data_IF_877129876161
#
_entry.id   IF_877129876161
#
_cell.length_a   1.000
_cell.length_b   1.000
_cell.length_c   1.000
_cell.angle_alpha   90.00
_cell.angle_beta   90.00
_cell.angle_gamma   90.00
#
_symmetry.space_group_name_H-M   'P 1'
#
loop_
_entity.id
_entity.type
_entity.pdbx_description
1 polymer ?
#
# COMPACT_ATOMS: atom_id res chain seq x y z
N UNK A 1 -10.06 11.90 -23.04
CA UNK A 1 -10.49 10.73 -22.77
C UNK A 1 -10.86 10.63 -21.21
N UNK A 2 -12.12 10.90 -20.60
CA UNK A 2 -12.06 10.62 -19.38
C UNK A 2 -12.20 9.50 -19.00
N UNK A 3 -11.53 8.62 -18.24
CA UNK A 3 -11.38 7.24 -17.92
C UNK A 3 -12.01 7.51 -16.65
N UNK A 4 -13.20 7.08 -16.04
CA UNK A 4 -13.62 6.39 -14.79
C UNK A 4 -12.62 6.30 -14.19
N UNK A 5 -12.73 6.96 -12.95
CA UNK A 5 -11.31 6.63 -11.41
C UNK A 5 -11.72 4.95 -11.24
N UNK A 6 -12.81 4.55 -11.46
CA UNK A 6 -13.21 2.89 -10.59
C UNK A 6 -12.83 2.15 -11.82
N UNK A 7 -12.29 2.31 -12.90
CA UNK A 7 -12.05 1.67 -14.09
C UNK A 7 -10.32 1.45 -13.59
N UNK A 8 -9.98 2.71 -13.53
CA UNK A 8 -8.56 2.97 -13.64
C UNK A 8 -8.29 2.38 -12.21
N UNK A 9 -8.43 2.80 -10.92
CA UNK A 9 -8.87 2.65 -9.58
C UNK A 9 -9.80 1.76 -8.92
N UNK A 10 -9.88 0.35 -9.44
CA UNK A 10 -11.11 -0.34 -8.79
C UNK A 10 -11.25 -0.49 -7.12
N UNK A 11 -12.04 0.01 -6.92
CA UNK A 11 -12.65 -0.07 -5.38
C UNK A 11 -13.20 -1.81 -5.15
N UNK A 12 -12.92 -2.33 -4.08
CA UNK A 12 -13.26 -3.73 -3.77
C UNK A 12 -13.04 -3.73 -2.23
N UNK A 13 -14.69 -4.22 -1.21
CA UNK A 13 -14.61 -4.29 -0.23
C UNK A 13 -13.33 -5.30 0.66
N UNK A 14 -12.56 -5.80 -0.49
CA UNK A 14 -11.60 -6.84 -0.12
C UNK A 14 -10.58 -6.39 -0.39
N UNK A 15 -10.33 -5.22 -1.08
CA UNK A 15 -8.84 -4.53 -1.44
C UNK A 15 -8.66 -3.64 -0.47
N UNK A 16 -7.07 -3.40 0.08
CA UNK A 16 -6.58 -2.32 1.00
C UNK A 16 -5.57 -1.28 -0.19
N UNK A 17 -4.70 -0.84 0.40
CA UNK A 17 -4.01 0.16 -0.07
C UNK A 17 -2.84 0.48 0.52
N UNK A 18 -1.72 0.80 0.25
CA UNK A 18 -0.46 1.02 0.87
C UNK A 18 0.33 2.02 0.08
N UNK A 19 1.33 2.84 0.66
CA UNK A 19 2.06 3.62 0.02
C UNK A 19 3.37 3.41 0.45
N UNK A 20 4.37 2.95 -0.62
CA UNK A 20 5.95 2.67 -0.07
C UNK A 20 6.79 3.94 -0.62
N UNK A 21 7.82 3.79 0.19
CA UNK A 21 8.82 5.06 -0.70
C UNK A 21 10.49 4.30 -0.52
N UNK A 22 11.16 4.93 -1.91
CA UNK A 22 12.24 4.37 -1.60
C UNK A 22 13.25 5.09 -2.62
N UNK A 23 14.33 4.96 -2.76
CA UNK A 23 15.06 5.61 -3.43
C UNK A 23 15.04 5.60 -4.87
N UNK A 24 14.89 6.64 -5.72
CA UNK A 24 14.88 6.57 -7.31
C UNK A 24 15.47 5.17 -7.78
N UNK A 25 17.25 4.91 -7.27
CA UNK A 25 17.52 4.35 -7.77
C UNK A 25 17.33 2.39 -7.24
N UNK A 26 16.05 2.48 -6.11
CA UNK A 26 16.02 1.39 -5.79
C UNK A 26 14.59 0.84 -6.03
N UNK A 27 13.81 1.99 -6.87
CA UNK A 27 12.27 1.54 -7.31
C UNK A 27 12.30 0.41 -8.60
N UNK A 28 11.70 -0.71 -8.53
CA UNK A 28 11.14 -1.87 -9.01
C UNK A 28 10.26 -2.51 -8.52
N UNK A 29 9.28 -2.48 -10.05
CA UNK A 29 7.85 -2.78 -9.68
C UNK A 29 7.85 -3.91 -9.98
N UNK A 30 8.27 -4.80 -10.32
CA UNK A 30 8.84 -6.32 -10.20
C UNK A 30 9.10 -6.77 -9.02
N UNK A 31 10.05 -5.90 -8.35
CA UNK A 31 10.44 -6.42 -7.04
C UNK A 31 9.41 -5.88 -5.62
N UNK A 32 9.08 -4.94 -6.27
CA UNK A 32 7.14 -4.17 -5.47
C UNK A 32 6.39 -5.71 -5.35
N UNK A 33 6.09 -6.24 -6.55
CA UNK A 33 4.42 -7.03 -6.46
C UNK A 33 5.35 -8.11 -6.30
N UNK A 34 6.40 -8.76 -6.56
CA UNK A 34 6.91 -10.06 -5.65
C UNK A 34 6.96 -9.95 -4.18
N UNK A 35 7.51 -8.66 -3.68
CA UNK A 35 7.16 -8.79 -2.53
C UNK A 35 6.00 -8.71 -1.71
N UNK A 36 4.39 -8.08 -2.39
CA UNK A 36 3.04 -8.61 -2.20
C UNK A 36 3.04 -9.80 -2.28
N UNK A 37 3.00 -10.58 -3.80
CA UNK A 37 2.99 -11.95 -3.82
C UNK A 37 3.17 -12.60 -2.85
N UNK A 38 4.74 -12.48 -2.52
CA UNK A 38 5.34 -13.64 -1.36
C UNK A 38 4.58 -13.84 -0.08
N UNK A 39 3.28 -13.15 0.00
CA UNK A 39 2.39 -13.31 1.27
C UNK A 39 1.33 -13.54 1.26
N UNK A 40 0.85 -13.94 -0.53
CA UNK A 40 0.06 -14.63 -1.06
C UNK A 40 -0.98 -13.48 -1.29
N UNK A 41 -0.96 -12.15 -1.43
CA UNK A 41 -2.05 -11.42 -2.11
C UNK A 41 -1.26 -10.87 -3.35
N UNK A 42 -2.34 -10.46 -4.02
CA UNK A 42 -1.49 -9.86 -5.42
C UNK A 42 -1.87 -8.13 -5.67
N UNK A 43 -0.79 -7.20 -6.55
CA UNK A 43 -1.02 -6.45 -6.99
C UNK A 43 -2.59 -5.79 -8.13
N UNK A 44 -3.47 -5.44 -7.73
CA UNK A 44 -3.97 -5.25 -8.30
C UNK A 44 -4.31 -3.58 -8.99
N UNK A 45 -3.42 -2.59 -8.47
CA UNK A 45 -3.40 -1.76 -8.96
C UNK A 45 -1.81 -0.74 -8.47
N UNK A 46 -1.01 -0.47 -9.23
CA UNK A 46 0.32 0.05 -8.93
C UNK A 46 0.52 1.79 -9.53
N UNK A 47 0.73 2.59 -8.99
CA UNK A 47 0.88 4.01 -9.19
C UNK A 47 2.40 4.54 -8.96
N UNK A 48 3.20 5.13 -9.31
CA UNK A 48 4.29 6.00 -8.68
C UNK A 48 3.67 7.10 -9.15
N UNK A 49 3.66 7.67 -8.06
CA UNK A 49 3.60 9.14 -7.28
C UNK A 49 5.16 10.28 -8.25
N UNK A 50 4.78 11.24 -8.48
CA UNK A 50 5.33 12.07 -8.52
C UNK A 50 5.83 12.87 -7.39
N UNK A 51 7.32 12.75 -7.43
CA UNK A 51 7.77 12.75 -5.92
C UNK A 51 7.95 14.21 -5.14
N UNK A 52 7.36 14.55 -4.39
CA UNK A 52 7.24 16.02 -3.67
C UNK A 52 8.16 15.83 -2.46
N UNK A 53 8.63 14.47 -2.27
CA UNK A 53 9.60 14.69 -1.10
C UNK A 53 11.00 15.52 -1.11
N UNK A 54 11.48 16.12 0.34
CA UNK A 54 12.15 16.76 0.66
C UNK A 54 13.76 16.01 -0.26
N UNK A 55 13.56 14.88 0.13
CA UNK A 55 14.59 13.89 -0.19
C UNK A 55 14.57 13.17 -1.01
N UNK A 56 13.61 13.32 -2.59
CA UNK A 56 13.66 12.86 -3.57
C UNK A 56 13.26 11.76 -3.70
N UNK A 57 12.55 11.17 -2.70
CA UNK A 57 12.65 9.87 -2.90
C UNK A 57 11.10 9.42 -3.76
N UNK A 58 10.56 8.25 -4.35
CA UNK A 58 10.19 7.79 -4.78
C UNK A 58 9.03 7.40 -4.67
N UNK A 59 7.69 7.77 -4.18
CA UNK A 59 6.64 6.90 -3.88
C UNK A 59 5.73 5.89 -4.64
N UNK A 60 5.07 4.98 -4.18
CA UNK A 60 4.40 4.03 -4.75
C UNK A 60 3.08 3.97 -4.23
N UNK A 61 2.00 4.32 -5.09
CA UNK A 61 0.84 3.98 -4.33
C UNK A 61 0.75 2.70 -4.78
N UNK A 62 -0.33 1.67 -4.25
CA UNK A 62 -0.53 0.14 -4.42
C UNK A 62 -2.07 -0.30 -3.90
N UNK A 63 -2.71 -0.61 -4.39
CA UNK A 63 -3.78 -1.42 -4.27
C UNK A 63 -3.71 -2.85 -4.50
N UNK A 64 -4.22 -3.63 -3.48
CA UNK A 64 -3.96 -5.43 -3.50
C UNK A 64 -5.50 -5.81 -3.14
N UNK A 65 -5.21 -6.90 -3.11
CA UNK A 65 -6.45 -7.49 -3.08
C UNK A 65 -6.56 -8.77 -1.80
N UNK A 66 -6.11 -8.40 -1.34
CA UNK A 66 -6.80 -8.23 0.60
C UNK A 66 -7.09 -7.20 1.36
N UNK A 67 -7.92 -7.89 2.65
CA UNK A 67 -8.67 -6.60 3.14
C UNK A 67 -7.37 -6.36 4.31
N UNK A 68 -7.14 -7.11 4.60
CA UNK A 68 -6.00 -6.96 5.81
C UNK A 68 -4.38 -6.67 5.03
N UNK A 69 -3.91 -5.48 5.04
CA UNK A 69 -2.71 -5.13 4.37
C UNK A 69 -1.19 -5.45 5.29
N UNK A 70 -1.60 -5.88 6.59
CA UNK A 70 -0.11 -5.70 7.24
C UNK A 70 0.43 -7.01 7.07
N UNK A 71 0.52 -8.13 6.37
CA UNK A 71 0.99 -8.79 5.71
C UNK A 71 2.10 -8.31 4.72
N UNK A 72 1.29 -7.81 3.41
CA UNK A 72 1.85 -7.17 2.33
C UNK A 72 2.93 -6.30 3.28
N UNK A 73 2.17 -5.20 4.08
CA UNK A 73 3.34 -4.36 4.83
C UNK A 73 4.75 -4.64 5.04
N UNK A 74 4.48 -6.26 5.80
CA UNK A 74 5.47 -6.22 6.31
C UNK A 74 6.97 -7.15 5.08
N UNK A 75 5.80 -7.64 4.06
CA UNK A 75 6.98 -7.97 3.32
C UNK A 75 7.48 -7.27 2.87
N UNK A 76 7.01 -6.14 2.37
CA UNK A 76 7.26 -4.71 1.68
C UNK A 76 8.75 -4.19 2.57
N UNK A 77 9.03 -4.12 3.95
CA UNK A 77 9.66 -3.70 4.22
C UNK A 77 11.08 -4.74 4.23
N UNK A 78 10.42 -6.20 4.47
CA UNK A 78 11.68 -7.49 4.24
C UNK A 78 12.57 -7.31 3.54
N UNK A 79 11.68 -6.90 1.93
CA UNK A 79 12.68 -6.07 0.93
C UNK A 79 12.82 -4.93 0.47
N UNK A 80 13.23 -4.13 1.70
CA UNK A 80 13.95 -2.73 2.07
C UNK A 80 13.35 -1.52 1.18
N UNK A 81 11.62 -1.94 1.22
CA UNK A 81 10.61 -0.63 1.28
C UNK A 81 10.32 -0.32 2.64
N UNK A 82 10.30 1.02 2.87
CA UNK A 82 9.53 1.92 3.65
C UNK A 82 8.23 2.12 3.31
N UNK A 83 7.53 1.54 4.15
CA UNK A 83 5.80 1.52 4.42
C UNK A 83 5.54 2.91 4.81
N UNK A 84 4.44 3.93 4.06
CA UNK A 84 4.79 5.38 4.55
C UNK A 84 3.07 5.20 5.13
N UNK A 85 2.27 4.56 4.64
CA UNK A 85 0.27 4.83 4.93
C UNK A 85 0.06 3.32 4.25
N UNK A 86 -1.21 2.93 5.16
CA UNK A 86 -1.56 2.01 5.19
C UNK A 86 -3.31 2.24 5.08
N UNK A 87 -4.04 1.95 4.15
CA UNK A 87 -5.16 1.97 4.07
C UNK A 87 -5.97 0.91 4.45
N UNK A 88 -6.98 0.22 5.34
CA UNK A 88 -8.16 -1.16 5.12
C UNK A 88 -8.94 -0.67 4.62
N UNK A 89 -9.89 -1.32 4.02
CA UNK A 89 -11.50 -0.79 3.96
C UNK A 89 -12.17 -0.91 5.12
N UNK A 90 -13.05 0.08 4.93
CA UNK A 90 -13.82 0.07 6.30
C UNK A 90 -15.30 0.00 5.62
N UNK A 91 -15.45 -1.77 6.36
CA UNK A 91 -16.34 -2.25 6.25
C UNK A 91 -17.67 -0.95 6.98
N UNK A 92 -18.81 -1.17 6.27
CA UNK A 92 -19.86 -0.36 7.08
C UNK A 92 -20.02 -1.32 8.72
N UNK A 93 -18.85 -0.71 9.25
CA UNK A 93 -18.78 -1.17 10.80
C UNK A 93 -18.45 0.19 11.81
N UNK A 94 -19.71 -0.03 12.73
CA UNK A 94 -19.65 0.88 13.86
C UNK A 94 -18.35 1.52 14.16
N UNK A 95 -17.36 0.46 14.25
CA UNK A 95 -15.87 0.28 14.56
C UNK A 95 -15.05 0.79 13.90
N UNK A 96 -15.33 1.13 12.45
CA UNK A 96 -14.45 1.50 10.93
C UNK A 96 -13.02 2.45 12.13
N UNK A 97 -13.54 3.53 12.56
CA UNK A 97 -12.54 4.58 13.49
C UNK A 97 -11.20 3.92 14.12
N UNK A 98 -11.75 2.64 15.32
CA UNK A 98 -11.18 1.88 15.75
C UNK A 98 -10.46 1.01 14.99
N UNK A 99 -10.88 0.39 13.62
CA UNK A 99 -10.02 -0.32 12.93
C UNK A 99 -8.43 0.37 12.51
N UNK A 100 -9.02 1.47 11.82
CA UNK A 100 -8.37 2.62 11.70
C UNK A 100 -6.64 3.15 12.27
N UNK A 101 -7.44 3.23 13.35
CA UNK A 101 -6.35 3.60 14.95
C UNK A 101 -5.58 2.56 15.03
N UNK A 102 -6.17 0.88 14.82
CA UNK A 102 -5.25 -0.28 15.31
C UNK A 102 -4.53 -0.62 13.78
N UNK A 103 -4.66 0.01 12.48
CA UNK A 103 -4.07 -0.35 11.33
C UNK A 103 -2.55 0.94 11.60
N UNK A 104 -3.27 2.27 11.83
CA UNK A 104 -1.62 3.22 12.19
C UNK A 104 -0.96 2.69 13.48
N UNK A 105 -1.80 1.97 14.28
CA UNK A 105 -0.81 1.71 15.33
C UNK A 105 0.48 0.15 14.89
N UNK A 106 -0.04 -0.58 14.18
CA UNK A 106 0.83 -1.27 13.26
C UNK A 106 1.52 -1.20 12.52
N UNK A 107 1.53 0.25 11.64
CA UNK A 107 2.20 0.81 11.22
C UNK A 107 3.38 1.04 11.61
N UNK A 108 3.61 2.23 12.84
CA UNK A 108 4.45 2.45 13.97
C UNK A 108 5.03 1.21 14.71
N UNK A 109 4.76 -0.15 14.74
CA UNK A 109 5.59 -1.02 14.77
C UNK A 109 6.23 -1.64 13.88
N UNK A 110 5.93 -1.37 12.57
CA UNK A 110 6.59 -2.17 11.47
C UNK A 110 7.76 -0.56 11.24
N UNK A 111 7.50 0.50 11.93
CA UNK A 111 8.43 1.32 11.35
C UNK A 111 9.75 1.12 12.43
N UNK A 112 9.92 1.04 13.33
CA UNK A 112 10.85 0.60 14.28
C UNK A 112 12.38 -0.45 14.11
#
# INVERSE_FOLDING_TARGET
>A
MDLDKDILFPRSPDASSLVVACRPQDYSASVIARAVEDCGAHVINLNVLASHTSHGDVQVALRIDRRNPVPAARSLRRFGYEVVEIDAPEADDPYAEQTRSRVNELLRYLEI
#
